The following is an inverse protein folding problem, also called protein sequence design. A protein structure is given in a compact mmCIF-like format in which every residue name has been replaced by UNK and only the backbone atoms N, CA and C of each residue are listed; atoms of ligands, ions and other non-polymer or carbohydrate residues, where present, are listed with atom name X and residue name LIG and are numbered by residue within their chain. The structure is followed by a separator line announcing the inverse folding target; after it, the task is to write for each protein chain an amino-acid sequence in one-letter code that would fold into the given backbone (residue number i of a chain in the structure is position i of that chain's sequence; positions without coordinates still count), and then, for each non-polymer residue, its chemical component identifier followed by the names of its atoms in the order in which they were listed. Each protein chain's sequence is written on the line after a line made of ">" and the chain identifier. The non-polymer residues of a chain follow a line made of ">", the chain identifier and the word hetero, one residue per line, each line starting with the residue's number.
data_IF_136439269300
#
_entry.id   IF_136439269300
#
_cell.length_a   1.000
_cell.length_b   1.000
_cell.length_c   1.000
_cell.angle_alpha   90.00
_cell.angle_beta   90.00
_cell.angle_gamma   90.00
#
_symmetry.space_group_name_H-M   'P 1'
#
loop_
_entity.id
_entity.type
_entity.pdbx_description
1 polymer ?
#
# COMPACT_ATOMS: atom_id res chain seq x y z
N UNK A 1 17.71 -10.42 -1.16
CA UNK A 1 17.80 -10.41 -0.10
C UNK A 1 17.42 -8.99 0.58
N UNK A 2 18.32 -8.01 0.61
CA UNK A 2 18.44 -6.69 1.29
C UNK A 2 17.10 -6.10 0.73
N UNK A 3 17.28 -5.86 -0.51
CA UNK A 3 16.22 -5.16 -1.01
C UNK A 3 14.82 -5.58 -0.72
N UNK A 4 14.13 -6.94 -0.55
CA UNK A 4 13.36 -7.54 -0.06
C UNK A 4 13.03 -7.13 0.91
N UNK A 5 13.81 -7.15 2.35
CA UNK A 5 13.68 -6.78 3.60
C UNK A 5 13.68 -5.29 3.70
N UNK A 6 14.02 -3.87 2.76
CA UNK A 6 13.98 -2.50 2.68
C UNK A 6 13.07 -2.14 2.35
N UNK A 7 11.76 -2.94 1.62
CA UNK A 7 10.30 -2.98 1.09
C UNK A 7 9.86 -3.30 2.00
N UNK A 8 9.77 -4.21 2.68
CA UNK A 8 9.29 -5.00 3.77
C UNK A 8 9.19 -3.66 5.00
N UNK A 9 9.99 -3.29 5.48
CA UNK A 9 10.48 -2.37 6.41
C UNK A 9 9.74 -0.98 6.20
N UNK A 10 9.77 -0.66 4.34
CA UNK A 10 8.92 0.82 4.40
C UNK A 10 7.54 0.55 4.32
N UNK A 11 6.89 -0.62 3.94
CA UNK A 11 5.51 -0.53 4.37
C UNK A 11 5.15 -0.94 5.68
N UNK A 12 6.02 -1.54 6.85
CA UNK A 12 5.83 -1.47 8.17
C UNK A 12 5.72 -0.20 8.35
N UNK A 13 6.73 0.75 8.35
CA UNK A 13 6.77 2.07 8.94
C UNK A 13 5.32 2.75 8.27
N UNK A 14 4.81 2.36 7.27
CA UNK A 14 3.05 3.06 6.69
C UNK A 14 2.78 2.49 7.14
N UNK A 15 2.58 0.82 8.07
CA UNK A 15 1.26 0.29 8.40
C UNK A 15 1.35 1.06 9.90
N UNK A 16 2.38 1.16 10.48
CA UNK A 16 2.18 2.13 12.07
C UNK A 16 1.28 3.00 12.15
N UNK A 17 1.43 3.91 10.63
CA UNK A 17 1.05 5.36 10.27
C UNK A 17 -0.79 4.72 10.02
N UNK A 18 -1.35 3.76 9.48
CA UNK A 18 -2.41 3.66 8.98
C UNK A 18 -2.93 2.75 10.08
N UNK A 19 -2.49 2.17 11.13
CA UNK A 19 -3.52 1.73 12.29
C UNK A 19 -3.67 2.88 13.14
N UNK A 20 -2.26 3.73 13.30
CA UNK A 20 -3.09 5.30 13.70
C UNK A 20 -4.32 5.87 13.28
N UNK A 21 -4.08 5.94 11.98
CA UNK A 21 -5.47 6.46 10.83
C UNK A 21 -6.91 5.87 11.84
N UNK A 22 -6.39 4.33 11.41
CA UNK A 22 -7.89 3.39 11.75
C UNK A 22 -8.50 3.66 13.52
N UNK A 23 -7.47 3.52 14.03
CA UNK A 23 -8.19 3.24 15.92
C UNK A 23 -8.03 4.30 16.65
N UNK A 24 -7.20 5.53 16.63
CA UNK A 24 -6.89 6.62 16.99
C UNK A 24 -7.59 7.76 16.45
N UNK A 25 -7.81 7.93 15.03
CA UNK A 25 -7.88 9.21 13.92
C UNK A 25 -9.53 8.83 13.74
N UNK A 26 -9.55 7.41 13.67
CA UNK A 26 -11.51 7.20 13.52
C UNK A 26 -11.25 7.25 11.67
N UNK A 27 -10.88 7.75 10.91
CA UNK A 27 -10.73 8.24 10.00
C UNK A 27 -11.40 9.91 9.74
N UNK A 28 -11.49 10.58 10.77
CA UNK A 28 -11.68 11.97 10.41
C UNK A 28 -11.12 12.59 9.36
N UNK A 29 -12.17 13.55 9.10
CA UNK A 29 -11.54 14.01 7.52
C UNK A 29 -10.32 15.32 7.72
N UNK A 30 -9.81 15.83 8.27
CA UNK A 30 -9.04 16.35 8.80
C UNK A 30 -7.47 15.52 8.93
N UNK A 31 -7.48 14.68 9.50
CA UNK A 31 -6.81 12.91 9.90
C UNK A 31 -7.12 12.85 8.30
N UNK A 32 -7.18 12.29 7.50
CA UNK A 32 -7.34 11.94 6.17
C UNK A 32 -6.41 12.84 5.78
N UNK A 33 -6.67 13.88 5.40
CA UNK A 33 -6.30 14.50 4.91
C UNK A 33 -4.84 15.38 5.21
N UNK A 34 -4.53 15.14 6.45
CA UNK A 34 -3.09 15.03 7.12
C UNK A 34 -2.42 14.28 6.29
N UNK A 35 -2.82 12.90 6.58
CA UNK A 35 -2.39 11.19 6.56
C UNK A 35 -1.96 11.40 4.83
N UNK A 36 -3.04 12.03 4.05
CA UNK A 36 -2.46 11.70 2.77
C UNK A 36 -1.53 12.86 2.16
N UNK A 37 -1.46 14.42 2.81
CA UNK A 37 -0.20 14.98 2.70
C UNK A 37 0.79 15.10 3.09
N UNK A 38 0.76 13.97 4.10
CA UNK A 38 2.11 13.37 4.97
C UNK A 38 3.02 12.01 3.75
N UNK A 39 1.99 11.22 3.40
CA UNK A 39 2.69 9.97 3.42
C UNK A 39 2.56 9.88 2.20
N UNK A 40 1.42 10.25 0.95
CA UNK A 40 0.77 10.26 -0.22
C UNK A 40 0.94 11.15 -0.89
N UNK A 41 1.21 12.79 -0.52
CA UNK A 41 1.52 14.22 -1.61
C UNK A 41 2.91 13.50 -2.09
N UNK A 42 3.32 13.61 -3.56
CA UNK A 42 4.76 13.72 -4.09
C UNK A 42 5.73 14.96 -3.06
N UNK A 43 4.92 15.92 -3.29
CA UNK A 43 5.79 16.91 -2.80
C UNK A 43 6.56 17.04 -1.15
N UNK A 44 5.95 15.49 -0.57
CA UNK A 44 6.75 15.93 0.44
C UNK A 44 7.78 14.64 0.75
N UNK A 45 8.33 14.22 -0.60
CA UNK A 45 9.35 13.42 -0.73
C UNK A 45 10.89 13.93 -0.09
N UNK A 46 10.73 15.37 -0.21
CA UNK A 46 12.27 15.90 0.19
C UNK A 46 12.53 15.80 1.97
N UNK A 47 11.23 15.58 2.55
CA UNK A 47 11.44 15.70 4.21
C UNK A 47 12.30 14.43 4.54
N UNK A 48 13.23 14.27 5.57
CA UNK A 48 13.83 13.52 6.16
C UNK A 48 13.12 12.64 7.00
N UNK A 49 12.44 11.36 7.13
CA UNK A 49 11.79 10.42 7.82
C UNK A 49 10.59 10.52 8.18
N UNK A 50 9.48 11.25 7.23
CA UNK A 50 8.43 11.82 8.31
C UNK A 50 7.07 11.46 6.79
N UNK A 51 7.65 11.47 5.34
CA UNK A 51 6.46 11.27 4.88
C UNK A 51 7.24 10.54 3.20
N UNK A 52 5.93 10.99 2.37
CA UNK A 52 6.04 10.48 0.95
C UNK A 52 6.29 8.85 0.58
N UNK A 53 5.91 8.00 1.51
CA UNK A 53 6.50 6.36 2.13
C UNK A 53 5.70 5.70 0.72
N UNK A 54 4.62 6.50 0.09
CA UNK A 54 4.10 5.80 -1.36
C UNK A 54 4.50 5.78 -2.57
N UNK A 55 5.15 7.34 -2.42
CA UNK A 55 6.29 7.68 -3.45
C UNK A 55 7.23 7.16 -3.91
N UNK A 56 8.14 6.64 -2.76
CA UNK A 56 9.08 5.33 -2.68
C UNK A 56 8.98 4.42 -2.81
N UNK A 57 7.55 3.89 -2.14
CA UNK A 57 7.11 2.32 -3.06
C UNK A 57 7.10 2.12 -4.61
N UNK A 58 6.02 3.14 -4.94
CA UNK A 58 6.08 3.54 -6.02
C UNK A 58 7.35 3.63 -6.91
N UNK A 59 8.39 3.84 -6.47
CA UNK A 59 9.94 4.55 -7.10
C UNK A 59 10.66 3.09 -6.96
N UNK A 60 10.56 2.16 -6.38
CA UNK A 60 10.94 0.73 -5.96
C UNK A 60 10.08 -0.27 -7.59
N UNK A 61 9.03 -0.09 -7.24
CA UNK A 61 8.41 -0.89 -8.35
C UNK A 61 8.71 -0.68 -10.08
N UNK A 62 8.93 0.51 -9.94
CA UNK A 62 9.65 1.16 -11.23
C UNK A 62 10.79 0.68 -11.36
N UNK A 63 11.00 0.99 -10.91
CA UNK A 63 13.16 0.14 -11.06
C UNK A 63 12.67 -0.62 -11.38
N UNK A 64 12.35 -1.51 -10.81
CA UNK A 64 12.26 -2.93 -10.94
C UNK A 64 11.19 -3.11 -12.52
N UNK A 65 10.39 -2.57 -13.76
CA UNK A 65 9.80 -2.61 -14.42
C UNK A 65 8.32 -2.78 -14.21
N UNK A 66 7.65 -2.66 -12.95
CA UNK A 66 6.44 -2.43 -12.76
C UNK A 66 5.69 -3.80 -12.81
N UNK A 67 6.06 -4.69 -12.46
CA UNK A 67 4.99 -6.29 -12.91
C UNK A 67 5.69 -6.71 -11.17
N UNK A 68 6.87 -6.67 -10.67
CA UNK A 68 7.27 -7.10 -9.26
C UNK A 68 8.35 -5.85 -8.26
N UNK A 69 8.43 -6.14 -7.43
CA UNK A 69 9.06 -4.80 -6.70
C UNK A 69 10.07 -5.31 -6.26
N UNK A 70 10.90 -6.51 -6.46
CA UNK A 70 12.22 -7.69 -6.52
C UNK A 70 12.10 -8.00 -7.33
N UNK A 71 13.43 -7.93 -8.57
CA UNK A 71 13.55 -8.87 -9.56
C UNK A 71 12.58 -9.13 -10.63
N UNK A 72 12.67 -10.73 -11.04
CA UNK A 72 11.30 -10.99 -12.08
C UNK A 72 10.49 -12.11 -11.63
N UNK A 73 10.38 -12.15 -10.12
CA UNK A 73 9.29 -12.79 -9.85
C UNK A 73 8.35 -12.42 -8.55
N UNK A 74 7.39 -13.17 -7.96
CA UNK A 74 6.71 -12.88 -6.94
C UNK A 74 7.49 -13.19 -5.74
N UNK A 75 7.74 -12.16 -4.75
CA UNK A 75 7.90 -12.06 -3.36
C UNK A 75 7.39 -12.15 -2.56
N UNK A 76 7.88 -11.99 -1.08
CA UNK A 76 6.93 -11.80 0.04
C UNK A 76 6.92 -10.07 -0.61
N UNK A 77 7.49 -9.22 -0.42
CA UNK A 77 7.62 -7.98 -0.84
C UNK A 77 6.42 -7.15 -1.65
N UNK A 78 6.32 -8.37 -2.22
CA UNK A 78 4.92 -8.12 -3.71
C UNK A 78 3.54 -7.92 -2.64
N UNK A 79 3.48 -9.08 -1.71
CA UNK A 79 2.36 -9.25 -1.25
C UNK A 79 2.25 -8.27 -0.09
N UNK A 80 3.12 -7.76 0.83
CA UNK A 80 3.72 -6.44 1.39
C UNK A 80 2.99 -5.53 0.95
N UNK A 81 3.70 -5.06 -0.25
CA UNK A 81 3.34 -3.83 -0.66
C UNK A 81 1.68 -3.93 -1.02
N UNK A 82 1.24 -4.92 -1.31
CA UNK A 82 -0.48 -5.04 -2.64
C UNK A 82 -1.54 -5.20 -0.93
N UNK A 83 -0.77 -5.73 0.14
CA UNK A 83 -1.91 -5.75 1.28
C UNK A 83 -2.15 -4.35 1.57
N UNK A 84 -0.73 -3.95 2.03
CA UNK A 84 -1.24 -1.90 2.20
C UNK A 84 -1.97 -1.25 2.01
N UNK A 85 -1.37 -1.75 -0.11
CA UNK A 85 -2.34 -1.13 -1.25
C UNK A 85 -3.86 -0.98 -0.99
N UNK A 86 -3.89 -2.46 -1.00
CA UNK A 86 -5.72 -2.50 -0.60
C UNK A 86 -6.20 -1.92 0.67
N UNK A 87 -5.92 -1.96 1.43
CA UNK A 87 -5.85 -1.03 2.67
C UNK A 87 -6.06 0.39 2.41
N UNK A 88 -5.36 0.73 1.96
CA UNK A 88 -5.55 2.65 1.40
C UNK A 88 -6.45 2.69 0.45
N UNK A 89 -6.72 1.90 -1.09
CA UNK A 89 -8.19 1.64 -1.51
C UNK A 89 -9.11 1.85 -1.01
N UNK A 90 -9.24 1.22 0.24
CA UNK A 90 -10.59 1.31 0.30
C UNK A 90 -10.85 2.58 0.93
N UNK A 91 -9.93 3.22 1.46
CA UNK A 91 -10.01 4.78 2.02
C UNK A 91 -9.66 5.81 0.64
N UNK A 92 -8.81 5.70 0.22
CA UNK A 92 -8.41 6.70 -0.41
C UNK A 92 -8.25 6.16 -2.35
N UNK A 93 -9.72 5.86 -2.47
CA UNK A 93 -9.79 4.92 -4.33
C UNK A 93 -9.39 6.05 -5.17
N UNK A 94 -10.38 7.18 -4.86
CA UNK A 94 -10.05 8.14 -6.36
C UNK A 94 -8.80 8.52 -6.56
N UNK A 95 -8.21 9.83 -5.28
CA UNK A 95 -6.78 9.77 -4.96
C UNK A 95 -6.14 9.19 -5.23
N UNK A 96 -5.66 7.27 -5.23
CA UNK A 96 -4.49 6.81 -5.25
C UNK A 96 -4.86 6.52 -6.69
N UNK A 97 -5.65 6.22 -7.43
CA UNK A 97 -6.23 5.57 -8.98
C UNK A 97 -5.67 7.08 -9.80
N UNK A 98 -5.87 8.43 -9.26
CA UNK A 98 -5.59 9.73 -10.05
C UNK A 98 -3.89 9.85 -9.74
N UNK A 99 -3.26 9.65 -8.79
CA UNK A 99 -1.85 10.16 -8.27
C UNK A 99 -0.96 8.99 -8.62
N UNK A 100 -1.56 7.74 -8.35
CA UNK A 100 -0.51 6.43 -8.33
C UNK A 100 -1.09 4.99 -9.22
N UNK A 101 -1.47 5.53 -10.93
CA UNK A 101 -2.17 4.90 -11.66
C UNK A 101 -1.18 3.56 -11.77
N UNK A 102 -0.13 3.32 -12.03
CA UNK A 102 0.55 2.21 -11.82
C UNK A 102 1.07 1.15 -10.66
N UNK A 103 0.65 1.81 -9.57
CA UNK A 103 0.39 0.86 -8.11
C UNK A 103 -0.70 0.17 -8.73
N UNK A 104 -1.94 0.87 -8.86
CA UNK A 104 -3.08 0.32 -9.02
C UNK A 104 -3.17 -0.94 -10.41
N UNK A 105 -2.62 -0.41 -11.60
CA UNK A 105 -1.67 -1.81 -12.19
C UNK A 105 -1.18 -2.87 -11.34
N UNK A 106 -0.36 -2.67 -10.90
CA UNK A 106 0.51 -3.82 -9.81
C UNK A 106 -0.46 -4.44 -9.10
N UNK A 107 -1.34 -3.81 -8.32
CA UNK A 107 -2.32 -4.31 -7.58
C UNK A 107 -3.31 -5.69 -8.23
N UNK A 108 -4.08 -5.20 -9.30
CA UNK A 108 -4.90 -5.69 -10.09
C UNK A 108 -3.86 -6.79 -10.81
N UNK A 109 -2.61 -6.83 -11.10
CA UNK A 109 -1.63 -7.83 -11.03
C UNK A 109 -1.27 -8.78 -10.39
N UNK A 110 -0.99 -8.37 -8.57
CA UNK A 110 -0.92 -9.69 -7.86
C UNK A 110 -2.55 -10.06 -7.71
N UNK A 111 -3.35 -9.58 -7.75
CA UNK A 111 -4.84 -10.29 -7.26
C UNK A 111 -5.32 -11.14 -8.09
N UNK A 112 -4.41 -10.86 -9.71
CA UNK A 112 -4.45 -11.99 -10.95
C UNK A 112 -3.94 -13.22 -10.28
N UNK A 113 -3.06 -13.39 -9.86
CA UNK A 113 -1.63 -14.57 -9.94
C UNK A 113 -2.57 -15.53 -9.50
N UNK A 114 -2.18 -17.00 -10.18
CA UNK A 114 -3.13 -18.25 -9.33
C UNK A 114 -2.37 -18.33 -7.77
N UNK A 115 -3.58 -18.90 -7.10
CA UNK A 115 -3.34 -19.27 -6.01
C UNK A 115 -4.36 -17.73 -5.16
N UNK A 116 -3.70 -16.38 -5.47
CA UNK A 116 -3.95 -15.10 -5.08
C UNK A 116 -5.60 -14.94 -5.61
N UNK A 117 -6.06 -15.35 -6.75
CA UNK A 117 -6.97 -15.02 -7.23
C UNK A 117 -8.08 -16.11 -6.46
N UNK A 118 -7.59 -17.13 -6.67
CA UNK A 118 -8.72 -18.15 -5.60
C UNK A 118 -8.77 -17.79 -4.36
N UNK A 119 -7.87 -17.44 -3.56
CA UNK A 119 -8.01 -17.04 -2.03
C UNK A 119 -8.90 -15.77 -1.56
N UNK A 120 -8.42 -15.08 -2.65
CA UNK A 120 -9.46 -13.51 -2.60
C UNK A 120 -10.86 -14.12 -3.29
N UNK A 121 -11.37 -14.41 -3.93
CA UNK A 121 -12.80 -15.24 -3.93
C UNK A 121 -13.25 -15.98 -3.07
N UNK A 122 -12.19 -16.93 -2.09
CA UNK A 122 -12.86 -18.09 -1.69
C UNK A 122 -13.63 -17.37 -0.21
N UNK A 123 -14.07 -18.10 0.79
CA UNK A 123 -14.98 -17.99 1.78
C UNK A 123 -14.09 -17.63 3.13
N UNK A 124 -12.28 -18.03 2.83
CA UNK A 124 -11.73 -17.84 3.54
C UNK A 124 -10.85 -16.60 3.81
N UNK A 125 -10.86 -15.37 2.99
CA UNK A 125 -10.88 -13.94 2.82
C UNK A 125 -11.87 -13.54 4.12
N UNK A 126 -11.61 -13.06 4.81
CA UNK A 126 -12.60 -11.92 5.90
C UNK A 126 -12.90 -10.69 4.64
N UNK A 127 -13.70 -10.55 5.40
CA UNK A 127 -15.03 -9.44 4.90
C UNK A 127 -14.15 -7.88 5.54
N UNK A 128 -13.81 -8.11 6.41
CA UNK A 128 -13.17 -6.95 6.92
C UNK A 128 -11.73 -6.97 7.37
N UNK A 129 -11.08 -6.18 7.19
CA UNK A 129 -9.37 -6.48 7.38
C UNK A 129 -9.22 -5.89 8.60
N UNK A 130 -9.72 -5.12 9.56
CA UNK A 130 -9.26 -4.71 10.43
C UNK A 130 -10.42 -5.13 11.82
N UNK A 131 -11.18 -6.29 11.52
CA UNK A 131 -12.28 -6.75 12.51
C UNK A 131 -13.13 -5.50 13.29
N UNK A 132 -13.16 -4.30 12.73
CA UNK A 132 -13.84 -2.93 12.74
C UNK A 132 -14.47 -2.57 11.11
N UNK A 133 -15.50 -2.04 11.23
CA UNK A 133 -16.47 -1.34 10.20
C UNK A 133 -15.50 -0.04 9.50
N UNK A 134 -14.40 -0.05 9.99
CA UNK A 134 -13.21 1.65 9.35
C UNK A 134 -12.56 0.38 8.30
N UNK A 135 -12.18 1.31 7.48
CA UNK A 135 -11.74 0.95 6.14
C UNK A 135 -12.12 -0.75 5.25
#
# INVERSE_FOLDING_TARGET
>A
MVAVDEIMEGVESLRVKYVNLIYNDKLEEAAKETYWKTYFDKTTSEGRNGGAHMVYLANFLAKNGGKHTVGAGLTIADLCLWEILDLHLRIFEEPVKKEYPELVVFHDHIASLPGIKEYLASPKRLAAPNANSLG
#
